data_IF_405826645022
#
_entry.id   IF_405826645022
#
_cell.length_a   1.000
_cell.length_b   1.000
_cell.length_c   1.000
_cell.angle_alpha   90.00
_cell.angle_beta   90.00
_cell.angle_gamma   90.00
#
_symmetry.space_group_name_H-M   'P 1'
#
loop_
_entity.id
_entity.type
_entity.pdbx_description
1 polymer ?
#
# COMPACT_ATOMS: atom_id res chain seq x y z
N UNK A 1 32.52 -12.27 24.63
CA UNK A 1 32.90 -12.67 25.70
C UNK A 1 33.09 -14.25 26.11
N UNK A 2 34.50 -14.26 26.05
CA UNK A 2 34.73 -15.72 26.09
C UNK A 2 34.34 -16.76 27.40
N UNK A 3 33.79 -17.56 27.07
CA UNK A 3 33.46 -18.26 28.65
C UNK A 3 33.82 -19.28 28.66
N UNK A 4 35.00 -19.62 29.44
CA UNK A 4 35.68 -20.88 30.03
C UNK A 4 35.21 -21.77 30.97
N UNK A 5 35.19 -22.58 30.36
CA UNK A 5 34.60 -24.12 30.62
C UNK A 5 35.78 -24.96 31.26
N UNK A 6 36.13 -25.32 32.77
CA UNK A 6 37.07 -26.35 33.00
C UNK A 6 36.27 -28.01 33.06
N UNK A 7 37.00 -28.97 32.41
CA UNK A 7 36.91 -29.95 33.43
C UNK A 7 37.54 -30.31 34.85
N UNK A 8 36.80 -31.61 35.29
CA UNK A 8 36.96 -32.14 36.73
C UNK A 8 38.54 -32.60 36.36
N UNK A 9 38.76 -32.96 35.65
CA UNK A 9 40.48 -33.10 35.87
C UNK A 9 41.65 -32.24 35.45
N UNK A 10 41.09 -30.79 35.48
CA UNK A 10 41.71 -29.64 35.23
C UNK A 10 42.08 -29.19 33.71
N UNK A 11 41.65 -29.81 33.14
CA UNK A 11 41.83 -29.64 31.47
C UNK A 11 40.80 -28.15 31.29
N UNK A 12 41.35 -27.37 30.21
CA UNK A 12 40.19 -26.38 29.82
C UNK A 12 40.02 -26.98 28.56
N UNK A 13 38.68 -26.53 28.09
CA UNK A 13 37.88 -26.36 27.46
C UNK A 13 37.57 -25.29 26.73
N UNK A 14 38.87 -24.98 25.54
CA UNK A 14 38.32 -23.48 24.61
C UNK A 14 36.88 -24.11 23.99
N UNK A 15 35.45 -23.29 23.96
CA UNK A 15 34.48 -23.53 23.10
C UNK A 15 34.75 -21.79 22.38
N UNK A 16 34.85 -22.50 21.19
CA UNK A 16 34.71 -21.53 20.33
C UNK A 16 33.62 -21.23 19.79
N UNK A 17 33.03 -20.01 20.33
CA UNK A 17 31.82 -19.16 19.82
C UNK A 17 31.60 -19.49 18.33
N UNK A 18 31.12 -20.56 17.90
CA UNK A 18 30.83 -19.57 16.21
C UNK A 18 30.39 -18.33 16.24
N UNK A 19 31.16 -17.94 15.82
CA UNK A 19 30.33 -16.06 15.37
C UNK A 19 29.13 -16.50 14.15
N UNK A 20 27.66 -16.18 14.68
CA UNK A 20 27.14 -16.00 13.60
C UNK A 20 27.18 -15.14 12.43
N UNK A 21 27.33 -15.60 11.33
CA UNK A 21 27.61 -14.79 10.05
C UNK A 21 26.23 -14.55 10.32
N UNK A 22 27.18 -12.52 11.02
CA UNK A 22 25.81 -11.79 10.66
C UNK A 22 26.30 -11.40 8.85
N UNK A 23 25.45 -11.03 8.14
CA UNK A 23 25.54 -10.68 6.92
C UNK A 23 25.41 -11.53 6.00
N UNK A 24 23.71 -12.67 6.35
CA UNK A 24 23.27 -12.88 5.21
C UNK A 24 22.90 -11.84 3.66
N UNK A 25 23.38 -11.67 3.10
CA UNK A 25 23.61 -10.46 2.29
C UNK A 25 22.30 -10.43 1.60
N UNK A 26 21.69 -9.11 1.33
CA UNK A 26 20.45 -8.79 0.67
C UNK A 26 19.83 -9.52 -0.61
N UNK A 27 20.66 -10.59 -1.53
CA UNK A 27 20.45 -11.22 -2.47
C UNK A 27 19.65 -12.47 -2.24
N UNK A 28 19.46 -12.87 -0.71
CA UNK A 28 19.20 -14.54 -0.51
C UNK A 28 17.58 -14.29 0.34
N UNK A 29 17.08 -13.14 0.83
CA UNK A 29 15.93 -12.31 1.07
C UNK A 29 15.00 -12.34 -0.22
N UNK A 30 15.56 -12.08 -1.75
CA UNK A 30 14.50 -11.90 -2.74
C UNK A 30 14.14 -13.64 -3.45
N UNK A 31 15.56 -14.20 -2.61
CA UNK A 31 14.57 -15.66 -3.49
C UNK A 31 13.80 -16.78 -3.01
N UNK A 32 13.88 -15.94 -1.43
CA UNK A 32 12.52 -16.99 -0.78
C UNK A 32 11.34 -16.30 -0.40
N UNK A 33 10.95 -15.21 -1.23
CA UNK A 33 9.44 -14.79 -1.60
C UNK A 33 8.80 -15.63 -2.81
N UNK A 34 9.83 -16.45 -3.32
CA UNK A 34 9.24 -17.26 -4.90
C UNK A 34 8.65 -18.85 -4.65
N UNK A 35 8.61 -19.08 -3.06
CA UNK A 35 8.36 -20.24 -2.89
C UNK A 35 6.77 -20.20 -1.97
N UNK A 36 5.93 -19.59 -2.69
CA UNK A 36 4.53 -19.55 -1.73
C UNK A 36 3.77 -17.82 -1.77
N UNK A 37 2.78 -18.03 -2.40
CA UNK A 37 1.71 -16.93 -2.66
C UNK A 37 2.44 -15.29 -3.21
N UNK A 38 2.41 -15.30 -4.02
CA UNK A 38 3.07 -14.15 -5.02
C UNK A 38 2.82 -12.82 -3.86
N UNK A 39 3.18 -12.42 -2.35
CA UNK A 39 3.04 -10.79 -1.82
C UNK A 39 2.30 -9.98 -3.25
N UNK A 40 0.71 -9.25 -2.91
CA UNK A 40 0.24 -8.58 -4.07
C UNK A 40 1.23 -7.08 -3.50
N UNK A 41 1.32 -6.31 -4.82
CA UNK A 41 2.04 -5.44 -4.72
C UNK A 41 1.93 -4.61 -4.36
N UNK A 42 2.33 -3.47 -3.43
CA UNK A 42 2.41 -2.20 -2.61
C UNK A 42 0.83 -1.00 -3.41
N UNK A 43 -0.04 -0.71 -3.71
CA UNK A 43 -0.26 0.46 -4.08
C UNK A 43 0.53 1.71 -5.08
N UNK A 44 1.19 1.83 -3.68
CA UNK A 44 2.22 2.53 -4.36
C UNK A 44 3.40 2.36 -5.43
N UNK A 45 3.84 0.91 -5.24
CA UNK A 45 4.40 0.25 -6.23
C UNK A 45 3.47 0.22 -7.81
N UNK A 46 2.26 0.02 -7.49
CA UNK A 46 1.23 0.12 -8.98
C UNK A 46 1.31 1.11 -9.10
N UNK A 47 1.20 2.41 -8.58
CA UNK A 47 0.89 3.76 -9.44
C UNK A 47 2.72 4.38 -10.06
N UNK A 48 3.97 4.08 -9.27
CA UNK A 48 4.80 3.84 -9.56
C UNK A 48 5.11 2.99 -11.42
N UNK A 49 4.57 1.71 -11.47
CA UNK A 49 4.93 1.05 -12.45
C UNK A 49 3.67 2.14 -13.75
N UNK A 50 2.52 2.94 -12.98
CA UNK A 50 1.73 3.47 -13.85
C UNK A 50 2.52 4.47 -14.35
N UNK A 51 3.19 5.20 -14.01
CA UNK A 51 4.11 6.39 -13.92
C UNK A 51 5.12 6.30 -14.95
N UNK A 52 5.47 5.50 -14.77
CA UNK A 52 6.61 4.51 -15.85
C UNK A 52 6.38 4.31 -16.87
N UNK A 53 5.25 3.72 -17.33
CA UNK A 53 4.39 3.31 -18.57
C UNK A 53 4.17 4.26 -19.41
N UNK A 54 5.07 4.13 -20.89
CA UNK A 54 4.94 5.14 -21.70
C UNK A 54 3.77 5.17 -22.30
N UNK A 55 3.18 4.20 -22.93
CA UNK A 55 1.68 4.28 -23.22
C UNK A 55 0.39 4.46 -22.43
N UNK A 56 -0.37 4.08 -22.90
CA UNK A 56 -2.10 4.33 -22.08
C UNK A 56 -2.19 3.23 -22.37
N UNK A 57 -1.94 1.81 -23.01
CA UNK A 57 -2.12 0.60 -23.21
C UNK A 57 -1.84 -0.23 -22.38
N UNK A 58 -0.21 0.44 -22.24
CA UNK A 58 0.66 -0.37 -20.83
C UNK A 58 0.30 0.03 -19.78
N UNK A 59 -0.25 1.13 -19.20
CA UNK A 59 -0.74 1.88 -18.02
C UNK A 59 -2.45 1.52 -18.08
N UNK A 60 -3.07 0.43 -18.54
CA UNK A 60 -4.53 0.11 -18.60
C UNK A 60 -3.82 -1.09 -18.00
N UNK A 61 -2.95 -1.88 -18.79
CA UNK A 61 -2.74 -3.45 -18.12
C UNK A 61 -2.44 -3.57 -16.93
N UNK A 62 -1.53 -2.91 -16.55
CA UNK A 62 -0.77 -2.81 -15.20
C UNK A 62 -2.19 -2.88 -13.92
N UNK A 63 -3.34 -1.50 -14.08
CA UNK A 63 -4.43 -1.71 -13.86
C UNK A 63 -5.25 -3.03 -13.45
N UNK A 64 -5.27 -3.33 -14.78
CA UNK A 64 -5.80 -4.61 -14.72
C UNK A 64 -5.22 -5.99 -14.39
N UNK A 65 -4.14 -6.20 -14.60
CA UNK A 65 -3.52 -7.26 -13.83
C UNK A 65 -3.46 -7.24 -12.71
N UNK A 66 -3.48 -5.74 -11.84
CA UNK A 66 -3.15 -5.52 -10.30
C UNK A 66 -4.82 -5.46 -9.95
N UNK A 67 -5.74 -5.70 -10.28
CA UNK A 67 -7.37 -4.91 -10.30
C UNK A 67 -7.45 -6.21 -8.82
N UNK A 68 -8.41 -5.24 -8.15
CA UNK A 68 -8.74 -5.84 -6.59
C UNK A 68 -10.08 -4.66 -6.47
N UNK A 69 -10.75 -4.99 -5.41
CA UNK A 69 -11.57 -4.37 -4.45
C UNK A 69 -11.10 -3.34 -3.94
N UNK A 70 -10.50 -3.51 -2.95
CA UNK A 70 -9.29 -2.53 -2.41
C UNK A 70 -8.85 -1.35 -2.89
N UNK A 71 -7.96 -2.48 -4.15
CA UNK A 71 -7.10 -1.11 -5.12
C UNK A 71 -8.59 -0.16 -5.72
N UNK A 72 -9.92 -0.54 -6.14
CA UNK A 72 -10.89 0.16 -6.90
C UNK A 72 -11.25 1.41 -5.79
N UNK A 73 -11.83 0.77 -4.58
CA UNK A 73 -12.03 1.90 -3.16
C UNK A 73 -11.15 2.80 -3.18
N UNK A 74 -9.30 2.31 -3.30
CA UNK A 74 -8.49 3.76 -2.92
C UNK A 74 -8.86 4.76 -4.34
N UNK A 75 -9.28 3.59 -5.35
CA UNK A 75 -8.84 4.59 -6.38
C UNK A 75 -10.03 5.82 -6.81
N UNK A 76 -11.21 5.07 -6.32
CA UNK A 76 -12.33 6.11 -6.13
C UNK A 76 -12.23 6.83 -5.11
N UNK A 77 -12.06 6.64 -4.06
CA UNK A 77 -11.49 7.36 -3.15
C UNK A 77 -10.32 9.08 -4.01
N UNK A 78 -9.69 8.56 -4.92
CA UNK A 78 -8.68 9.52 -5.12
C UNK A 78 -9.48 10.25 -6.64
N UNK A 79 -10.07 9.69 -7.10
CA UNK A 79 -10.55 10.13 -8.53
C UNK A 79 -12.41 10.75 -9.22
N UNK A 80 -13.04 10.10 -7.75
CA UNK A 80 -14.33 10.45 -7.49
C UNK A 80 -14.86 11.65 -7.06
N UNK A 81 -15.56 12.84 -7.85
CA UNK A 81 -15.64 14.23 -7.53
C UNK A 81 -17.06 13.63 -6.00
N UNK A 82 -17.57 12.67 -6.25
CA UNK A 82 -18.43 12.40 -5.70
C UNK A 82 -18.01 12.08 -3.91
N UNK A 83 -17.19 11.75 -3.67
CA UNK A 83 -16.10 11.76 -2.51
C UNK A 83 -15.63 12.60 -1.88
N UNK A 84 -16.08 12.80 -0.74
CA UNK A 84 -15.63 13.90 -0.21
C UNK A 84 -14.68 13.48 1.29
N UNK A 85 -13.92 13.88 1.11
CA UNK A 85 -12.80 13.71 2.64
C UNK A 85 -13.10 15.05 3.64
N UNK A 86 -13.52 13.86 5.15
CA UNK A 86 -13.27 14.69 6.11
C UNK A 86 -12.58 15.09 7.14
N UNK A 87 -10.86 14.95 6.10
CA UNK A 87 -10.03 15.20 6.62
C UNK A 87 -9.34 16.96 6.78
N UNK A 88 -8.23 17.49 7.50
CA UNK A 88 -7.65 18.14 6.73
C UNK A 88 -7.02 18.17 5.61
N UNK A 89 -7.04 19.37 4.55
CA UNK A 89 -6.42 19.06 3.34
C UNK A 89 -4.82 19.62 3.68
N UNK A 90 -3.90 18.95 2.66
CA UNK A 90 -2.46 19.51 3.04
C UNK A 90 -2.20 18.06 3.43
N UNK A 91 -0.58 18.18 3.87
CA UNK A 91 0.51 17.83 4.66
C UNK A 91 -0.21 17.23 6.10
N UNK A 92 0.05 16.26 6.00
CA UNK A 92 -0.29 15.82 8.01
C UNK A 92 0.42 15.20 8.37
N UNK A 93 0.53 15.49 9.81
CA UNK A 93 1.65 15.28 10.74
C UNK A 93 1.83 14.34 11.33
N UNK A 94 2.78 12.67 10.64
CA UNK A 94 2.37 11.65 11.62
C UNK A 94 3.88 11.16 11.58
N UNK A 95 4.34 10.37 12.41
CA UNK A 95 5.55 9.85 12.22
C UNK A 95 5.47 8.96 11.13
N UNK A 96 6.59 9.12 10.41
CA UNK A 96 6.77 7.75 8.91
C UNK A 96 7.60 6.58 9.81
N UNK A 97 6.88 5.51 9.05
CA UNK A 97 7.39 4.18 9.42
C UNK A 97 9.21 4.05 8.77
N UNK A 98 10.05 3.91 9.46
CA UNK A 98 11.48 3.64 9.27
C UNK A 98 11.33 1.79 8.83
N UNK A 99 10.58 1.35 9.44
CA UNK A 99 10.63 -0.32 9.27
C UNK A 99 11.04 -0.75 7.78
N UNK A 100 11.72 -2.03 8.04
CA UNK A 100 11.91 -2.18 6.65
C UNK A 100 10.46 -2.73 5.94
N UNK A 101 10.40 -2.59 4.40
CA UNK A 101 9.69 -3.41 3.71
C UNK A 101 9.17 -4.70 3.70
N UNK A 102 8.10 -4.83 4.19
CA UNK A 102 7.65 -6.11 4.85
C UNK A 102 7.43 -6.46 6.43
N UNK A 103 7.52 -5.50 6.51
CA UNK A 103 8.04 -5.94 8.50
C UNK A 103 6.80 -4.68 8.94
N UNK A 104 6.06 -3.99 7.86
CA UNK A 104 5.02 -2.64 8.61
C UNK A 104 3.90 -3.85 9.43
N UNK A 105 3.35 -2.83 10.39
CA UNK A 105 2.38 -3.10 10.66
C UNK A 105 1.03 -3.65 10.58
N UNK A 106 0.82 -2.64 9.30
CA UNK A 106 -0.63 -3.14 8.46
C UNK A 106 0.27 -2.86 6.61
N UNK A 107 -1.26 -3.04 5.76
CA UNK A 107 -0.88 -2.75 3.92
C UNK A 107 -2.42 -1.89 4.05
N UNK A 108 -2.13 -1.01 3.26
CA UNK A 108 -3.13 -0.19 2.74
C UNK A 108 -4.15 -1.36 1.96
N UNK A 109 -3.99 -2.27 1.30
CA UNK A 109 -4.49 -3.30 0.91
C UNK A 109 -5.86 -4.05 2.11
N UNK A 110 -5.52 -4.19 3.19
CA UNK A 110 -5.86 -4.33 4.53
C UNK A 110 -6.93 -2.99 5.12
N UNK A 111 -6.62 -1.76 5.12
CA UNK A 111 -7.02 -0.73 5.81
C UNK A 111 -7.94 -0.35 4.56
N UNK A 112 -7.53 -0.79 3.39
CA UNK A 112 -8.62 -0.01 2.48
C UNK A 112 -9.94 0.15 2.64
N UNK A 113 -10.78 -1.35 3.46
CA UNK A 113 -11.93 -1.52 3.94
C UNK A 113 -12.24 -0.38 4.80
N UNK A 114 -11.61 0.58 6.05
CA UNK A 114 -11.83 1.01 6.58
C UNK A 114 -11.91 2.75 6.13
N UNK A 115 -11.53 3.27 4.98
CA UNK A 115 -11.27 4.64 4.07
C UNK A 115 -12.93 5.20 4.43
N UNK A 116 -13.96 4.34 4.72
CA UNK A 116 -15.11 5.09 4.71
C UNK A 116 -15.51 5.46 5.55
N UNK A 117 -14.85 5.57 7.19
CA UNK A 117 -14.34 6.21 8.42
C UNK A 117 -14.03 7.80 8.38
N UNK A 118 -13.32 7.96 7.15
CA UNK A 118 -12.93 9.35 6.33
C UNK A 118 -13.53 10.45 5.57
N UNK A 119 -14.83 9.59 4.59
CA UNK A 119 -15.78 9.99 3.96
C UNK A 119 -16.95 10.59 4.75
N UNK A 120 -17.25 11.30 3.06
CA UNK A 120 -18.94 12.03 4.04
C UNK A 120 -19.81 11.06 3.37
N UNK A 121 -20.88 11.03 5.16
CA UNK A 121 -21.44 10.01 4.77
C UNK A 121 -20.91 8.47 5.09
N UNK A 122 -19.91 7.89 5.59
CA UNK A 122 -19.52 6.63 5.60
C UNK A 122 -19.55 6.35 7.53
N UNK A 123 -19.29 7.52 8.21
CA UNK A 123 -19.24 7.27 9.98
C UNK A 123 -19.83 8.59 10.57
N UNK A 124 -21.23 8.90 10.60
CA UNK A 124 -21.27 10.44 11.26
C UNK A 124 -20.92 10.18 12.80
N UNK A 125 -20.95 9.14 13.20
CA UNK A 125 -20.52 9.07 14.74
C UNK A 125 -19.23 9.38 15.30
N UNK A 126 -18.91 9.45 14.40
CA UNK A 126 -17.15 9.83 14.62
C UNK A 126 -16.88 11.26 14.46
N UNK A 127 -16.39 11.94 15.75
CA UNK A 127 -16.01 13.01 15.77
C UNK A 127 -14.94 13.67 14.52
N UNK A 128 -14.51 14.93 14.45
CA UNK A 128 -13.46 15.14 13.44
C UNK A 128 -12.01 15.07 14.06
N UNK A 129 -11.73 15.24 15.30
CA UNK A 129 -10.65 14.79 16.07
C UNK A 129 -9.89 13.58 16.04
N UNK A 130 -11.73 12.80 16.35
CA UNK A 130 -11.27 10.93 16.66
C UNK A 130 -10.56 10.76 14.96
N UNK A 131 -11.40 11.28 14.23
CA UNK A 131 -11.25 10.85 12.69
C UNK A 131 -9.44 10.93 12.05
N UNK A 132 -8.74 11.83 12.42
CA UNK A 132 -7.88 12.43 12.47
C UNK A 132 -7.19 11.53 12.95
N UNK A 133 -7.19 11.34 14.29
CA UNK A 133 -6.41 10.27 14.94
C UNK A 133 -6.35 9.15 14.73
N UNK A 134 -7.26 8.63 14.10
CA UNK A 134 -7.41 6.90 13.29
C UNK A 134 -6.79 7.39 12.13
N UNK A 135 -6.92 8.56 11.32
CA UNK A 135 -5.93 8.68 9.89
C UNK A 135 -4.77 8.78 10.27
N UNK A 136 -4.44 9.24 11.34
CA UNK A 136 -2.86 9.22 11.32
C UNK A 136 -2.07 8.17 11.99
N UNK A 137 -2.87 7.13 13.01
CA UNK A 137 -2.49 5.67 13.16
C UNK A 137 -2.74 4.83 12.17
N UNK A 138 -3.48 4.74 11.35
CA UNK A 138 -3.28 4.46 9.72
C UNK A 138 -2.25 4.55 8.87
N UNK A 139 -1.51 5.87 8.79
CA UNK A 139 -0.65 5.98 8.27
C UNK A 139 1.11 5.44 8.57
N UNK A 140 0.61 6.14 10.63
CA UNK A 140 1.87 5.20 11.08
C UNK A 140 2.42 4.07 11.07
N UNK A 141 0.91 2.88 10.45
CA UNK A 141 1.23 1.40 10.48
C UNK A 141 1.40 1.04 9.26
N UNK A 142 1.47 1.97 7.87
CA UNK A 142 1.76 1.69 6.66
C UNK A 142 3.37 1.76 6.34
N UNK A 143 3.76 1.31 5.29
CA UNK A 143 5.41 1.86 5.15
C UNK A 143 5.42 2.77 4.31
N UNK A 144 6.20 3.57 4.65
CA UNK A 144 6.53 4.82 4.29
C UNK A 144 5.60 5.95 2.68
N UNK A 145 5.84 4.72 1.62
CA UNK A 145 5.76 5.15 0.28
C UNK A 145 4.32 5.10 0.24
N UNK A 146 3.21 3.70 0.93
CA UNK A 146 2.16 3.69 1.11
C UNK A 146 1.26 4.66 1.53
N UNK A 147 1.84 5.44 3.09
CA UNK A 147 1.36 6.55 3.64
C UNK A 147 1.62 7.61 2.73
N UNK A 148 2.40 7.84 2.30
CA UNK A 148 2.46 8.98 0.76
C UNK A 148 1.47 8.72 0.09
N UNK A 149 1.59 8.09 -0.70
CA UNK A 149 0.17 7.53 -1.73
C UNK A 149 -0.92 7.75 -0.88
N UNK A 150 -1.07 7.12 -0.06
CA UNK A 150 -2.53 7.33 0.85
C UNK A 150 -2.86 8.94 0.77
N UNK A 151 -1.59 10.04 1.58
CA UNK A 151 -1.96 11.35 1.42
C UNK A 151 -2.54 11.58 0.14
N UNK A 152 -1.72 11.11 -1.12
CA UNK A 152 -1.84 12.01 -1.87
C UNK A 152 -3.61 11.44 -2.59
N UNK A 153 -4.07 10.29 -2.30
CA UNK A 153 -5.07 9.98 -2.68
C UNK A 153 -6.32 10.98 -1.63
N UNK A 154 -5.80 11.30 -0.39
CA UNK A 154 -6.75 11.93 0.65
C UNK A 154 -7.05 13.20 -0.06
N UNK A 155 -6.17 14.21 -1.08
CA UNK A 155 -5.39 15.41 -1.36
C UNK A 155 -6.05 15.18 -2.63
N UNK A 156 -6.33 14.56 -2.86
CA UNK A 156 -7.13 14.46 -4.28
C UNK A 156 -5.78 14.62 -5.99
N UNK A 157 -4.70 14.11 -5.04
CA UNK A 157 -3.47 14.95 -5.91
C UNK A 157 -2.43 13.97 -6.55
N UNK A 158 -3.10 12.82 -7.00
CA UNK A 158 -2.48 11.45 -7.62
C UNK A 158 -1.95 11.55 -8.57
N UNK A 159 -2.39 12.19 -9.77
CA UNK A 159 -2.29 12.54 -10.98
C UNK A 159 -0.85 13.69 -10.83
N UNK A 160 -0.68 14.54 -9.88
CA UNK A 160 0.91 15.83 -9.51
C UNK A 160 1.62 14.84 -9.28
N UNK A 161 1.93 13.59 -8.67
CA UNK A 161 2.70 13.28 -8.10
C UNK A 161 3.08 11.84 -9.46
N UNK A 162 1.91 11.04 -9.71
CA UNK A 162 2.43 10.23 -10.59
C UNK A 162 1.58 10.44 -12.47
N UNK A 163 2.56 10.81 -12.91
CA UNK A 163 2.44 11.64 -14.03
C UNK A 163 1.21 10.47 -15.23
N UNK A 164 0.27 11.15 -15.61
CA UNK A 164 -0.70 10.42 -16.27
C UNK A 164 -1.70 9.17 -15.81
N UNK A 165 -1.52 9.20 -14.44
CA UNK A 165 -2.47 8.17 -13.19
C UNK A 165 -3.79 8.99 -13.16
N UNK A 166 -4.29 9.11 -14.09
CA UNK A 166 -5.88 10.07 -14.40
C UNK A 166 -7.23 9.47 -14.39
N UNK A 167 -8.22 9.92 -13.79
CA UNK A 167 -9.27 9.63 -13.75
C UNK A 167 -10.07 9.02 -14.83
N UNK A 168 -9.86 9.28 -16.04
CA UNK A 168 -10.29 8.68 -17.35
C UNK A 168 -9.49 7.58 -17.55
N UNK A 169 -7.82 7.67 -17.02
CA UNK A 169 -7.24 6.13 -17.64
C UNK A 169 -7.97 4.84 -16.08
N UNK A 170 -8.14 4.99 -15.18
CA UNK A 170 -8.99 4.38 -14.08
C UNK A 170 -10.47 4.04 -14.48
N UNK A 171 -11.21 5.13 -14.62
CA UNK A 171 -12.25 4.90 -15.98
C UNK A 171 -12.54 3.47 -16.87
N UNK A 172 -11.17 3.37 -17.87
CA UNK A 172 -11.18 3.11 -19.07
C UNK A 172 -10.64 1.20 -18.24
N UNK A 173 -9.87 1.63 -17.16
CA UNK A 173 -9.31 0.07 -16.91
C UNK A 173 -10.36 -0.66 -16.23
N UNK A 174 -11.51 -0.58 -15.44
CA UNK A 174 -12.30 -0.72 -14.86
C UNK A 174 -13.45 -0.93 -15.72
N UNK A 175 -13.90 -0.24 -16.47
CA UNK A 175 -15.33 -0.30 -17.03
C UNK A 175 -16.02 0.48 -16.54
N UNK A 176 -15.82 1.51 -15.83
CA UNK A 176 -16.62 2.41 -15.10
C UNK A 176 -17.34 3.75 -15.97
N UNK A 177 -18.38 4.49 -15.49
CA UNK A 177 -18.80 5.12 -15.99
C UNK A 177 -18.48 6.82 -15.22
N UNK A 178 -19.25 7.66 -16.28
CA UNK A 178 -18.33 9.47 -15.16
C UNK A 178 -18.53 9.60 -13.66
N UNK A 179 -20.12 8.52 -13.35
CA UNK A 179 -20.11 8.14 -11.59
C UNK A 179 -19.55 7.01 -11.24
N UNK A 180 -18.53 6.95 -11.77
CA UNK A 180 -17.61 5.74 -11.39
C UNK A 180 -18.53 3.93 -11.07
N UNK A 181 -18.98 3.98 -11.57
CA UNK A 181 -19.75 2.82 -11.37
C UNK A 181 -19.45 1.91 -12.65
N UNK A 182 -19.63 0.73 -12.37
CA UNK A 182 -19.51 0.19 -13.48
C UNK A 182 -20.34 -0.04 -14.61
N UNK A 183 -20.05 0.11 -15.94
CA UNK A 183 -20.91 0.53 -17.19
C UNK A 183 -22.17 -1.04 -17.05
N UNK A 184 -23.22 -1.35 -17.52
CA UNK A 184 -24.29 -1.72 -17.68
C UNK A 184 -23.76 -2.54 -18.94
N UNK A 185 -23.49 -3.73 -19.15
CA UNK A 185 -23.61 -4.27 -20.15
C UNK A 185 -24.66 -4.38 -20.59
N UNK A 186 -24.71 -3.71 -21.84
CA UNK A 186 -26.17 -4.29 -22.19
C UNK A 186 -26.28 -5.31 -23.16
N UNK A 187 -27.37 -6.31 -22.62
CA UNK A 187 -27.35 -7.20 -23.42
C UNK A 187 -27.30 -7.52 -25.33
N UNK A 188 -26.48 -7.90 -25.95
CA UNK A 188 -26.39 -7.68 -26.95
C UNK A 188 -27.70 -8.61 -27.63
N UNK A 189 -28.92 -8.08 -27.93
CA UNK A 189 -29.81 -8.74 -28.67
C UNK A 189 -29.37 -9.05 -30.14
N UNK A 190 -28.87 -10.14 -30.23
CA UNK A 190 -28.40 -10.59 -31.72
C UNK A 190 -29.83 -11.06 -32.57
N UNK A 191 -29.75 -10.26 -33.62
CA UNK A 191 -31.18 -10.19 -34.24
C UNK A 191 -31.00 -11.53 -35.68
#
# INVERSE_FOLDING_TARGET
>A
MVIIRRNPDGSIIEEQTQSHPALATRRGMSAMSDMGRAVPPLFSEIATKINNAKDKPRKLKVLQEHDSVPLRQVLKGAFDPNIEWLLPKGDVPYTVNDAPVGTEHTLLQQEAKRLYLFTKGGDNTLSNTKRETLFIQMLEGLCAEEAEFLVTVVNKKVNNKYKGFTANLVKDAFDWDDNFMQKEKRPSFQV
#
